data_IF_933563969483
#
_entry.id   IF_933563969483
#
_cell.length_a   1.000
_cell.length_b   1.000
_cell.length_c   1.000
_cell.angle_alpha   90.00
_cell.angle_beta   90.00
_cell.angle_gamma   90.00
#
_symmetry.space_group_name_H-M   'P 1'
#
loop_
_entity.id
_entity.type
_entity.pdbx_description
1 polymer ?
#
# COMPACT_ATOMS: atom_id res chain seq x y z
N UNK A 1 -5.25 -8.93 20.70
CA UNK A 1 -6.82 -8.87 20.16
C UNK A 1 -6.74 -7.34 19.27
N UNK A 2 -6.81 -7.52 18.15
CA UNK A 2 -7.17 -6.13 17.54
C UNK A 2 -8.70 -5.71 17.83
N UNK A 3 -8.64 -4.78 19.15
CA UNK A 3 -10.30 -4.00 19.44
C UNK A 3 -10.91 -3.21 17.91
N UNK A 4 -12.12 -3.92 17.86
CA UNK A 4 -13.18 -3.24 16.56
C UNK A 4 -13.46 -2.07 17.44
N UNK A 5 -13.53 -1.16 16.04
CA UNK A 5 -13.82 0.20 16.48
C UNK A 5 -15.01 0.22 15.61
N UNK A 6 -16.28 0.28 16.28
CA UNK A 6 -17.41 0.42 15.60
C UNK A 6 -18.27 1.68 16.12
N UNK A 7 -18.96 2.08 15.17
CA UNK A 7 -19.55 3.24 15.26
C UNK A 7 -21.12 3.63 15.11
N UNK A 8 -22.26 3.46 15.65
CA UNK A 8 -23.65 2.82 14.95
C UNK A 8 -24.37 4.52 14.17
N UNK A 9 -24.15 4.76 13.09
CA UNK A 9 -24.52 5.74 12.48
C UNK A 9 -26.59 5.75 12.08
N UNK A 10 -26.70 6.80 11.55
CA UNK A 10 -28.06 6.64 10.92
C UNK A 10 -27.96 7.10 9.36
N UNK A 11 -27.84 6.49 8.72
CA UNK A 11 -28.27 7.08 6.86
C UNK A 11 -29.38 8.33 6.97
N UNK A 12 -28.17 9.46 6.40
CA UNK A 12 -29.00 10.61 6.48
C UNK A 12 -29.76 10.77 5.03
N UNK A 13 -30.46 12.09 5.00
CA UNK A 13 -30.68 11.95 3.23
C UNK A 13 -29.81 11.65 2.24
N UNK A 14 -30.21 11.66 1.29
CA UNK A 14 -29.31 11.20 0.23
C UNK A 14 -28.48 10.69 0.16
N UNK A 15 -29.10 9.42 0.99
CA UNK A 15 -28.21 8.16 1.38
C UNK A 15 -26.65 8.99 2.05
N UNK A 16 -26.84 9.68 2.62
CA UNK A 16 -25.50 9.78 3.46
C UNK A 16 -24.90 9.30 4.70
N UNK A 17 -23.65 8.98 5.15
CA UNK A 17 -23.41 8.32 6.19
C UNK A 17 -22.35 8.86 6.96
N UNK A 18 -22.26 10.07 7.83
CA UNK A 18 -21.15 10.61 8.56
C UNK A 18 -20.03 9.48 8.67
N UNK A 19 -18.96 9.45 8.52
CA UNK A 19 -18.11 8.62 8.59
C UNK A 19 -17.16 9.35 9.72
N UNK A 20 -16.98 10.73 10.35
CA UNK A 20 -16.25 11.27 10.89
C UNK A 20 -15.23 11.10 12.10
N UNK A 21 -15.86 9.71 12.52
CA UNK A 21 -15.44 9.48 13.92
C UNK A 21 -14.07 8.20 13.39
N UNK A 22 -14.37 7.94 12.62
CA UNK A 22 -13.48 6.71 11.54
C UNK A 22 -12.69 7.48 11.32
N UNK A 23 -13.39 8.04 10.07
CA UNK A 23 -11.97 8.65 9.35
C UNK A 23 -11.00 9.44 9.82
N UNK A 24 -10.98 10.11 10.96
CA UNK A 24 -9.95 10.61 11.83
C UNK A 24 -8.65 9.94 12.62
N UNK A 25 -9.31 8.40 12.32
CA UNK A 25 -8.46 7.13 12.75
C UNK A 25 -7.76 6.74 11.58
N UNK A 26 -8.16 6.77 10.26
CA UNK A 26 -7.75 6.61 8.95
C UNK A 26 -7.12 7.82 8.49
N UNK A 27 -6.76 9.23 8.77
CA UNK A 27 -6.72 10.04 8.70
C UNK A 27 -6.97 11.12 7.17
N UNK A 28 -8.28 10.55 6.89
CA UNK A 28 -9.06 11.10 5.78
C UNK A 28 -9.06 12.51 6.26
N UNK A 29 -9.24 13.19 5.37
CA UNK A 29 -9.88 14.59 4.95
C UNK A 29 -10.74 14.55 3.78
N UNK A 30 -11.66 16.28 3.81
CA UNK A 30 -12.47 16.31 2.57
C UNK A 30 -11.38 16.69 1.39
N UNK A 31 -11.94 16.15 0.11
CA UNK A 31 -11.59 15.66 -1.08
C UNK A 31 -10.59 14.16 -1.07
N UNK A 32 -10.48 13.99 0.25
CA UNK A 32 -10.05 12.42 -0.24
C UNK A 32 -10.99 11.34 -0.98
N UNK A 33 -10.43 9.96 -1.60
CA UNK A 33 -11.30 9.39 -2.53
C UNK A 33 -11.16 7.77 -1.66
N UNK A 34 -12.22 7.22 -2.04
CA UNK A 34 -12.62 5.84 -0.90
C UNK A 34 -13.53 5.48 -2.21
N UNK A 35 -13.13 3.98 -2.25
CA UNK A 35 -13.19 2.83 -3.29
C UNK A 35 -14.52 2.36 -2.20
N UNK A 36 -15.65 2.22 -2.53
CA UNK A 36 -16.99 1.15 -1.96
C UNK A 36 -16.52 -0.10 -2.72
N UNK A 37 -16.71 -1.08 -1.59
CA UNK A 37 -16.71 -2.32 -1.90
C UNK A 37 -18.10 -3.40 -1.10
N UNK A 38 -18.95 -3.84 -1.53
CA UNK A 38 -19.60 -4.80 -1.68
C UNK A 38 -19.11 -6.48 -1.36
N UNK A 39 -18.78 -6.83 0.03
CA UNK A 39 -18.59 -8.33 -0.10
C UNK A 39 -19.56 -9.44 -0.96
N UNK A 40 -19.59 -10.06 -1.47
CA UNK A 40 -20.35 -11.56 -2.50
C UNK A 40 -21.52 -11.42 -1.14
N UNK A 41 -21.98 -11.89 -0.44
CA UNK A 41 -22.90 -12.37 0.68
C UNK A 41 -23.67 -11.08 1.23
N UNK A 42 -23.09 -9.65 0.58
CA UNK A 42 -24.15 -8.36 0.69
C UNK A 42 -24.45 -8.00 2.21
N UNK A 43 -23.59 -8.16 3.34
CA UNK A 43 -23.57 -8.37 4.54
C UNK A 43 -22.97 -7.07 4.80
N UNK A 44 -22.03 -6.46 4.40
CA UNK A 44 -21.12 -5.81 4.89
C UNK A 44 -20.61 -4.80 3.84
N UNK A 45 -20.47 -3.55 3.39
CA UNK A 45 -19.97 -2.68 2.70
C UNK A 45 -18.47 -1.94 3.34
N UNK A 46 -17.41 -2.47 2.87
CA UNK A 46 -15.62 -1.80 2.99
C UNK A 46 -15.76 -0.94 2.26
N UNK A 47 -15.23 0.34 3.24
CA UNK A 47 -14.67 1.81 2.41
C UNK A 47 -13.05 1.40 2.25
N UNK A 48 -12.67 2.03 1.45
CA UNK A 48 -11.09 1.58 1.43
C UNK A 48 -10.84 2.87 0.74
N UNK A 49 -10.03 3.64 1.31
CA UNK A 49 -9.18 4.74 1.13
C UNK A 49 -8.26 4.37 -0.26
N UNK A 50 -7.91 5.37 -1.15
CA UNK A 50 -7.21 5.39 -2.34
C UNK A 50 -6.69 6.39 -2.90
N UNK A 51 -5.41 6.49 -3.34
CA UNK A 51 -4.93 7.55 -3.71
C UNK A 51 -4.61 7.51 -5.17
N UNK A 52 -4.01 8.49 -6.17
CA UNK A 52 -3.65 8.49 -7.72
C UNK A 52 -2.41 9.34 -7.83
N UNK A 53 -1.56 8.06 -8.83
CA UNK A 53 -0.86 7.90 -9.03
C UNK A 53 -0.39 8.54 -10.84
N UNK A 54 0.29 9.35 -11.04
CA UNK A 54 0.89 9.34 -12.77
C UNK A 54 0.69 7.87 -13.36
N UNK A 55 0.27 7.59 -14.29
CA UNK A 55 0.15 6.51 -15.45
C UNK A 55 1.68 5.50 -15.45
N UNK A 56 2.90 6.74 -15.73
CA UNK A 56 4.23 6.46 -15.56
C UNK A 56 4.60 5.79 -14.24
N UNK A 57 3.86 6.01 -13.07
CA UNK A 57 4.16 5.14 -12.05
C UNK A 57 3.17 3.81 -12.07
N UNK A 58 2.62 3.57 -12.55
CA UNK A 58 1.55 1.78 -12.24
C UNK A 58 2.64 0.51 -12.44
N UNK A 59 3.84 0.78 -12.81
CA UNK A 59 4.96 -0.25 -12.70
C UNK A 59 5.20 -0.72 -10.95
N UNK A 60 5.21 0.27 -10.24
CA UNK A 60 5.45 0.15 -9.26
C UNK A 60 4.24 -0.37 -7.86
N UNK A 61 3.28 0.24 -8.84
CA UNK A 61 1.94 -0.73 -8.26
C UNK A 61 1.59 -2.27 -8.44
N UNK A 62 2.71 -2.77 -9.33
CA UNK A 62 1.95 -3.90 -10.07
C UNK A 62 2.29 -4.95 -8.66
N UNK A 63 1.63 -6.08 -8.58
CA UNK A 63 1.79 -6.97 -7.27
C UNK A 63 3.03 -7.43 -7.75
N UNK A 64 3.62 -7.71 -8.68
CA UNK A 64 4.88 -8.04 -8.80
C UNK A 64 6.13 -7.29 -8.32
N UNK A 65 5.87 -5.97 -8.16
CA UNK A 65 7.02 -4.84 -8.20
C UNK A 65 6.43 -5.42 -6.21
N UNK A 66 5.41 -4.68 -5.95
CA UNK A 66 4.99 -4.75 -4.12
C UNK A 66 5.56 -6.20 -3.58
N UNK A 67 5.76 -7.19 -4.42
CA UNK A 67 5.88 -8.05 -3.69
C UNK A 67 7.47 -8.60 -3.42
N UNK A 68 8.17 -8.07 -4.60
CA UNK A 68 9.43 -7.36 -4.45
C UNK A 68 10.23 -6.78 -3.62
N UNK A 69 9.02 -5.38 -3.37
CA UNK A 69 9.67 -4.78 -2.40
C UNK A 69 9.25 -5.05 -0.78
N UNK A 70 8.21 -5.70 -0.76
CA UNK A 70 8.04 -6.59 0.63
C UNK A 70 9.53 -7.45 0.99
N UNK A 71 9.85 -8.08 0.04
CA UNK A 71 10.85 -9.35 0.40
C UNK A 71 12.43 -8.35 0.84
N UNK A 72 12.27 -7.64 -0.30
CA UNK A 72 13.74 -6.48 0.08
C UNK A 72 13.22 -6.38 1.28
N UNK A 73 12.14 -5.34 1.66
CA UNK A 73 12.28 -4.89 3.44
C UNK A 73 12.46 -6.30 4.49
N UNK A 74 12.19 -7.18 3.66
CA UNK A 74 11.86 -8.21 4.78
C UNK A 74 14.08 -8.63 4.72
N UNK A 75 14.49 -8.78 3.94
CA UNK A 75 15.98 -9.05 3.64
C UNK A 75 16.73 -7.85 4.57
N UNK A 76 15.99 -6.40 4.43
CA UNK A 76 16.37 -5.58 4.92
C UNK A 76 16.28 -5.35 6.60
N UNK A 77 15.83 -5.71 7.14
CA UNK A 77 14.69 -6.27 8.54
C UNK A 77 15.63 -7.13 9.09
N UNK A 78 15.95 -8.21 8.54
CA UNK A 78 16.98 -9.97 8.25
C UNK A 78 18.36 -9.57 8.74
N UNK A 79 18.63 -8.12 8.57
CA UNK A 79 20.43 -7.96 8.05
C UNK A 79 20.92 -8.98 6.68
N UNK A 80 20.10 -9.49 5.97
CA UNK A 80 20.52 -9.90 4.36
C UNK A 80 20.57 -8.95 3.22
N UNK A 81 21.92 -8.38 3.71
CA UNK A 81 22.17 -6.98 2.98
C UNK A 81 23.84 -7.23 2.78
N UNK A 82 23.99 -7.16 1.75
CA UNK A 82 25.54 -6.97 1.06
C UNK A 82 25.62 -5.02 1.17
N UNK A 83 27.01 -4.84 1.64
CA UNK A 83 27.48 -3.80 2.16
C UNK A 83 28.65 -3.84 1.62
N UNK A 84 29.18 -2.76 1.11
CA UNK A 84 30.27 -2.02 0.18
C UNK A 84 31.13 -1.59 0.71
N UNK A 85 32.47 -1.69 0.77
CA UNK A 85 33.52 -0.90 1.36
C UNK A 85 33.44 0.70 0.27
N UNK A 86 33.70 0.99 -0.98
CA UNK A 86 33.59 1.65 -1.69
C UNK A 86 32.66 1.45 -3.31
N UNK A 87 32.30 2.80 -3.78
CA UNK A 87 31.28 2.76 -4.88
C UNK A 87 31.88 1.54 -6.14
N UNK A 88 33.56 1.63 -6.15
CA UNK A 88 33.96 0.90 -7.48
C UNK A 88 33.52 -0.68 -7.06
N UNK A 89 33.68 -1.04 -6.00
CA UNK A 89 33.51 -2.66 -5.70
C UNK A 89 31.44 -2.85 -5.57
N UNK A 90 31.03 -1.80 -5.57
CA UNK A 90 29.91 -1.73 -5.58
C UNK A 90 29.18 -1.87 -7.55
N UNK A 91 30.14 -1.13 -7.72
CA UNK A 91 29.90 -0.66 -9.57
C UNK A 91 30.17 -2.29 -10.46
N UNK A 92 31.38 -2.83 -9.63
CA UNK A 92 32.05 -3.96 -10.54
C UNK A 92 30.91 -5.23 -10.06
N UNK A 93 30.07 -5.09 -9.05
CA UNK A 93 29.34 -6.09 -9.18
C UNK A 93 27.59 -6.02 -9.60
N UNK A 94 27.23 -4.49 -9.99
CA UNK A 94 26.18 -4.11 -11.21
C UNK A 94 26.13 -4.38 -12.14
N UNK A 95 27.46 -4.16 -12.60
CA UNK A 95 27.69 -4.64 -14.50
C UNK A 95 28.21 -6.40 -14.80
N UNK A 96 28.44 -7.19 -13.64
CA UNK A 96 28.81 -8.82 -13.60
C UNK A 96 27.43 -8.80 -13.51
N UNK A 97 26.48 -8.19 -13.29
CA UNK A 97 24.66 -8.72 -12.73
C UNK A 97 24.05 -8.64 -13.86
N UNK A 98 24.77 -7.50 -14.63
CA UNK A 98 23.69 -7.16 -16.20
C UNK A 98 24.39 -8.58 -17.09
N UNK A 99 25.26 -8.61 -17.29
CA UNK A 99 26.31 -9.39 -18.02
C UNK A 99 25.97 -10.84 -17.72
N UNK A 100 24.88 -11.85 -16.97
CA UNK A 100 24.61 -13.04 -16.84
C UNK A 100 23.21 -13.30 -17.00
N UNK A 101 22.46 -11.48 -17.60
CA UNK A 101 21.42 -11.88 -18.43
C UNK A 101 20.83 -12.09 -19.84
N UNK A 102 22.21 -12.72 -20.55
CA UNK A 102 21.94 -13.11 -21.86
C UNK A 102 22.32 -14.42 -21.79
#
# INVERSE_FOLDING_TARGET
>A
MKQEYAVIQQIQKRMLISIGQLAKKLGLKEGDYVRLELEENSNSLRLVPVDWHPREQEYFWSGEWQERMKNSLRDLAEGRVKTYSDVEELLGELENATDNKN
#
